data_IF_219726952544
#
_entry.id   IF_219726952544
#
_cell.length_a   1.000
_cell.length_b   1.000
_cell.length_c   1.000
_cell.angle_alpha   90.00
_cell.angle_beta   90.00
_cell.angle_gamma   90.00
#
_symmetry.space_group_name_H-M   'P 1'
#
loop_
_entity.id
_entity.type
_entity.pdbx_description
1 polymer ?
#
# COMPACT_ATOMS: atom_id res chain seq x y z
N UNK A 1 -2.24 -8.29 13.99
CA UNK A 1 -2.04 -7.56 12.62
C UNK A 1 -3.19 -7.82 11.78
N UNK A 2 -2.89 -6.58 11.16
CA UNK A 2 -3.96 -6.27 10.03
C UNK A 2 -3.68 -6.16 8.39
N UNK A 3 -3.76 -6.92 7.77
CA UNK A 3 -4.17 -7.27 6.00
C UNK A 3 -4.75 -6.21 5.84
N UNK A 4 -4.22 -5.35 5.05
CA UNK A 4 -4.70 -3.99 3.99
C UNK A 4 -4.50 -4.00 2.83
N UNK A 5 -5.83 -4.34 2.33
CA UNK A 5 -5.94 -4.81 0.67
C UNK A 5 -5.70 -3.30 -0.11
N UNK A 6 -4.79 -2.74 -0.32
CA UNK A 6 -4.68 -1.43 -1.52
C UNK A 6 -4.49 -1.59 -3.24
N UNK A 7 -5.27 -0.62 -3.24
CA UNK A 7 -4.91 -0.79 -4.83
C UNK A 7 -3.52 0.33 -5.11
N UNK A 8 -2.87 0.51 -5.88
CA UNK A 8 -1.57 0.86 -6.41
C UNK A 8 -1.28 0.92 -7.52
N UNK A 9 -1.08 2.28 -8.12
CA UNK A 9 -1.30 2.79 -9.43
C UNK A 9 0.39 2.55 -10.26
N UNK A 10 -0.27 1.91 -11.69
CA UNK A 10 0.70 1.19 -11.49
C UNK A 10 2.07 2.07 -11.89
N UNK A 11 2.18 3.38 -12.27
CA UNK A 11 2.90 4.22 -12.62
C UNK A 11 3.81 3.62 -11.16
N UNK A 12 3.65 3.92 -10.54
CA UNK A 12 4.65 3.55 -8.92
C UNK A 12 4.63 2.25 -8.24
N UNK A 13 3.93 1.02 -9.21
CA UNK A 13 4.32 -0.16 -8.81
C UNK A 13 5.27 -1.07 -9.00
N UNK A 14 6.07 -0.59 -9.98
CA UNK A 14 7.39 -1.49 -10.05
C UNK A 14 8.56 -0.89 -9.31
N UNK A 15 8.75 0.34 -8.64
CA UNK A 15 9.66 1.12 -7.86
C UNK A 15 9.13 0.48 -6.58
N UNK A 16 7.94 0.30 -6.26
CA UNK A 16 7.52 -0.32 -4.91
C UNK A 16 8.03 -1.70 -4.71
N UNK A 17 7.51 -2.52 -5.71
CA UNK A 17 7.82 -4.10 -5.81
C UNK A 17 9.47 -4.43 -6.15
N UNK A 18 9.79 -3.61 -6.10
CA UNK A 18 11.45 -3.60 -6.17
C UNK A 18 12.10 -3.22 -5.20
N UNK A 19 11.36 -2.63 -3.87
CA UNK A 19 12.02 -1.83 -3.34
C UNK A 19 12.73 -0.63 -3.25
N UNK A 20 12.61 0.30 -4.40
CA UNK A 20 13.37 1.57 -4.42
C UNK A 20 12.39 2.44 -3.97
N UNK A 21 10.77 2.22 -4.08
CA UNK A 21 9.87 3.13 -2.84
C UNK A 21 9.60 2.34 -1.81
N UNK A 22 10.17 3.54 -0.57
CA UNK A 22 10.30 2.21 0.75
C UNK A 22 8.63 3.17 1.62
N UNK A 23 7.96 3.92 0.68
CA UNK A 23 6.44 4.54 1.54
C UNK A 23 5.57 4.75 0.75
N UNK A 24 4.21 4.89 1.07
CA UNK A 24 3.25 4.81 1.02
C UNK A 24 2.47 6.29 1.76
N UNK A 25 1.96 7.42 0.99
CA UNK A 25 1.15 8.31 1.41
C UNK A 25 -0.44 7.87 1.22
N UNK A 26 -1.18 8.21 2.40
CA UNK A 26 -1.95 7.35 2.11
C UNK A 26 -3.70 8.24 2.40
N UNK A 27 -4.79 8.05 2.75
CA UNK A 27 -5.69 8.49 3.86
C UNK A 27 -5.58 7.68 4.98
N UNK A 28 -5.86 7.79 6.01
CA UNK A 28 -5.95 6.92 7.04
C UNK A 28 -6.98 6.89 7.61
N UNK A 29 -8.02 5.90 6.58
CA UNK A 29 -9.30 5.46 6.47
C UNK A 29 -9.58 3.97 6.64
N UNK A 30 -8.08 3.35 7.43
CA UNK A 30 -7.77 1.82 7.45
C UNK A 30 -7.83 1.74 8.74
N UNK A 31 -7.29 2.52 9.86
CA UNK A 31 -6.54 2.73 11.39
C UNK A 31 -5.18 1.90 10.99
N UNK A 32 -4.48 2.24 10.54
CA UNK A 32 -3.00 1.75 9.80
C UNK A 32 -1.87 1.44 11.18
N UNK A 33 -1.36 0.77 11.88
CA UNK A 33 -0.49 0.59 12.78
C UNK A 33 0.65 0.06 12.33
N UNK A 34 1.37 -0.03 12.95
CA UNK A 34 2.83 -0.85 12.59
C UNK A 34 3.09 -1.95 13.06
N UNK A 35 3.41 -3.00 11.58
CA UNK A 35 3.63 -3.84 12.12
C UNK A 35 2.14 -4.66 11.04
N UNK A 36 1.14 -3.74 10.70
CA UNK A 36 0.27 -4.50 9.86
C UNK A 36 1.26 -4.52 8.54
N UNK A 37 0.00 -5.39 7.61
CA UNK A 37 0.80 -5.89 6.14
C UNK A 37 0.03 -4.75 5.23
N UNK A 38 0.76 -4.80 3.96
CA UNK A 38 0.24 -3.76 3.19
C UNK A 38 -0.27 -4.90 1.75
N UNK A 39 -1.20 -5.19 1.14
CA UNK A 39 -1.07 -6.01 -0.08
C UNK A 39 -1.47 -4.82 -0.95
N UNK A 40 -0.21 -5.31 -1.48
CA UNK A 40 -0.42 -3.87 -2.87
C UNK A 40 -1.01 -4.18 -4.05
N UNK A 41 -2.14 -4.10 -4.43
CA UNK A 41 -2.52 -4.16 -5.75
C UNK A 41 -2.58 -3.74 -7.10
N UNK A 42 -1.38 -3.87 -8.37
CA UNK A 42 -1.20 -2.78 -9.55
C UNK A 42 -2.41 -2.68 -10.06
N UNK A 43 -3.10 -1.71 -9.72
CA UNK A 43 -4.20 -0.90 -10.94
C UNK A 43 -3.81 -0.06 -11.84
N UNK A 44 -4.51 -0.13 -12.76
CA UNK A 44 -4.10 0.70 -14.27
C UNK A 44 -4.94 1.26 -14.28
N UNK A 45 -5.15 2.85 -14.46
CA UNK A 45 -6.43 3.50 -15.01
C UNK A 45 -6.54 3.65 -16.89
N UNK A 46 -7.40 3.58 -16.72
CA UNK A 46 -7.95 3.37 -18.34
C UNK A 46 -8.66 4.82 -18.40
N UNK A 47 -7.88 5.21 -19.73
CA UNK A 47 -8.48 6.80 -19.88
C UNK A 47 -9.77 6.96 -20.62
N UNK A 48 -9.96 5.75 -20.95
CA UNK A 48 -11.05 5.68 -22.47
C UNK A 48 -12.49 5.77 -21.28
N UNK A 49 -12.87 5.15 -20.79
CA UNK A 49 -13.96 4.77 -19.87
C UNK A 49 -14.09 5.35 -18.77
N UNK A 50 -12.59 6.23 -18.22
CA UNK A 50 -12.90 6.78 -16.45
C UNK A 50 -12.47 5.61 -15.77
N UNK A 51 -12.40 4.73 -16.25
CA UNK A 51 -12.66 3.16 -15.11
C UNK A 51 -10.62 3.08 -15.21
N UNK A 52 -10.36 1.53 -14.12
CA UNK A 52 -9.12 0.78 -14.39
C UNK A 52 -9.36 -0.20 -14.36
N UNK A 53 -8.44 -1.42 -14.05
CA UNK A 53 -8.75 -2.68 -13.65
C UNK A 53 -7.53 -2.72 -13.14
N UNK A 54 -7.32 -3.78 -12.12
CA UNK A 54 -6.35 -4.82 -11.53
C UNK A 54 -5.65 -5.73 -12.91
N UNK A 55 -4.35 -5.55 -12.83
CA UNK A 55 -3.76 -6.63 -13.86
C UNK A 55 -3.46 -7.51 -13.11
N UNK A 56 -3.44 -8.14 -12.18
CA UNK A 56 -3.30 -9.04 -11.53
C UNK A 56 -1.86 -9.33 -10.28
N UNK A 57 -1.18 -8.09 -10.41
CA UNK A 57 -0.35 -8.52 -9.96
C UNK A 57 -0.06 -7.77 -8.35
N UNK A 58 0.61 -8.29 -7.67
CA UNK A 58 0.32 -8.10 -6.05
C UNK A 58 1.84 -7.98 -5.32
N UNK A 59 1.70 -7.08 -4.86
CA UNK A 59 3.22 -7.66 -3.62
C UNK A 59 2.88 -7.41 -2.18
N UNK A 60 3.48 -7.54 -1.28
CA UNK A 60 3.22 -7.21 -0.21
C UNK A 60 4.51 -6.56 1.02
N UNK A 61 4.08 -5.72 1.52
CA UNK A 61 5.22 -4.88 2.87
C UNK A 61 4.32 -4.82 4.06
N UNK A 62 5.40 -4.83 4.54
CA UNK A 62 4.89 -4.75 6.17
C UNK A 62 4.83 -2.92 6.70
N UNK A 63 4.11 -2.63 7.59
CA UNK A 63 4.07 -1.16 8.23
C UNK A 63 5.58 -0.89 9.41
N UNK A 64 6.45 -0.04 8.77
CA UNK A 64 7.39 -0.25 9.78
C UNK A 64 7.29 0.78 10.62
N UNK A 65 7.35 2.00 10.24
CA UNK A 65 6.75 3.71 10.92
C UNK A 65 5.39 4.32 9.84
N UNK A 66 4.59 5.42 11.14
CA UNK A 66 3.71 5.71 10.35
C UNK A 66 3.75 7.24 10.83
N UNK A 67 4.32 8.15 10.09
CA UNK A 67 4.37 9.19 10.12
C UNK A 67 2.88 10.27 10.28
N UNK A 68 2.72 10.90 11.19
CA UNK A 68 1.52 11.66 11.03
C UNK A 68 1.10 13.03 11.77
N UNK A 69 1.68 13.91 10.94
CA UNK A 69 2.20 15.39 11.41
C UNK A 69 1.36 15.95 10.42
N UNK A 70 0.72 16.59 10.50
CA UNK A 70 -0.37 17.28 9.89
C UNK A 70 -0.10 18.96 9.85
N UNK A 71 1.80 19.32 10.11
CA UNK A 71 2.40 20.33 10.03
C UNK A 71 2.74 20.35 8.40
N UNK A 72 3.28 18.60 8.32
CA UNK A 72 3.45 18.44 6.76
C UNK A 72 2.84 17.32 5.92
N UNK A 73 1.59 17.00 6.09
CA UNK A 73 0.71 16.16 5.69
C UNK A 73 -0.67 17.12 5.80
N UNK A 74 -1.33 16.39 4.69
CA UNK A 74 -3.00 16.84 3.96
C UNK A 74 -3.79 16.65 5.63
N UNK A 75 -4.34 17.13 6.37
CA UNK A 75 -5.70 15.95 7.13
C UNK A 75 -5.99 14.99 6.67
N UNK A 76 -5.92 14.13 7.64
CA UNK A 76 -6.34 12.90 7.19
C UNK A 76 -5.18 12.05 6.51
N UNK A 77 -4.54 12.24 6.06
CA UNK A 77 -3.18 11.86 5.54
C UNK A 77 -2.51 11.07 6.35
N UNK A 78 -1.18 10.31 6.20
CA UNK A 78 -0.22 10.10 6.80
C UNK A 78 0.57 8.73 5.83
N UNK A 79 2.31 9.26 6.44
CA UNK A 79 3.14 8.90 5.56
C UNK A 79 3.31 7.35 6.12
N UNK A 80 3.40 6.23 5.67
CA UNK A 80 3.62 5.04 6.31
C UNK A 80 5.14 4.81 5.45
N UNK A 81 6.05 3.77 6.14
CA UNK A 81 6.99 3.89 5.89
C UNK A 81 7.22 1.94 5.98
N UNK A 82 7.55 1.31 4.85
CA UNK A 82 7.09 0.17 4.73
C UNK A 82 8.64 -1.19 4.29
N UNK A 83 8.53 -2.16 4.25
CA UNK A 83 9.53 -2.85 4.05
C UNK A 83 9.43 -3.93 3.04
N UNK A 84 9.65 -4.49 2.33
CA UNK A 84 9.53 -6.00 1.48
C UNK A 84 9.09 -7.05 2.44
N UNK A 85 8.17 -7.79 2.11
CA UNK A 85 7.99 -9.15 2.89
C UNK A 85 7.18 -9.80 1.76
N UNK A 86 7.44 -12.03 2.15
CA UNK A 86 6.61 -12.48 0.88
C UNK A 86 5.47 -12.48 1.00
N UNK A 87 4.79 -13.19 0.54
CA UNK A 87 3.55 -13.45 0.32
C UNK A 87 3.34 -13.63 2.02
N UNK A 88 2.22 -13.13 2.98
CA UNK A 88 1.99 -14.34 4.08
C UNK A 88 1.04 -15.26 3.62
N UNK A 89 1.67 -16.71 4.57
CA UNK A 89 0.96 -17.60 4.60
C UNK A 89 -0.30 -18.06 5.29
N UNK A 90 -0.17 -17.47 6.08
CA UNK A 90 -1.15 -17.96 7.55
C UNK A 90 -1.94 -17.58 6.54
N UNK A 91 -2.65 -16.21 6.48
CA UNK A 91 -3.65 -16.35 6.22
C UNK A 91 -4.74 -17.26 5.87
N UNK A 92 -4.17 -18.13 4.96
CA UNK A 92 -5.01 -18.89 4.27
C UNK A 92 -5.39 -19.89 5.44
N UNK A 93 -4.77 -20.24 6.50
CA UNK A 93 -4.87 -21.14 7.28
C UNK A 93 -6.05 -21.06 7.94
N UNK A 94 -6.56 -20.04 8.42
CA UNK A 94 -6.97 -19.59 9.53
C UNK A 94 -8.48 -19.91 9.49
#
# INVERSE_FOLDING_TARGET
>A
MSVHKLKLNSCYYADSATGIKTFEIRKNDRNFKVGDILELREWVWSGLDGKGAYTGNVHWKVITYILDDEEYLYEDYVCIAVSPIAEPQEAEHE
#
